data_IF_969501979860
#
_entry.id   IF_969501979860
#
_cell.length_a   1.000
_cell.length_b   1.000
_cell.length_c   1.000
_cell.angle_alpha   90.00
_cell.angle_beta   90.00
_cell.angle_gamma   90.00
#
_symmetry.space_group_name_H-M   'P 1'
#
loop_
_entity.id
_entity.type
_entity.pdbx_description
1 polymer ?
#
# COMPACT_ATOMS: atom_id res chain seq x y z
N UNK A 1 7.00 -14.49 4.37
CA UNK A 1 7.55 -14.06 2.60
C UNK A 1 8.28 -12.97 3.03
N UNK A 2 8.11 -11.99 3.34
CA UNK A 2 9.24 -10.75 3.71
C UNK A 2 10.22 -10.48 5.17
N UNK A 3 9.75 -11.35 5.89
CA UNK A 3 10.59 -11.09 7.01
C UNK A 3 12.10 -11.25 7.31
N UNK A 4 12.60 -10.14 7.45
CA UNK A 4 13.84 -9.79 7.84
C UNK A 4 13.97 -9.14 6.41
N UNK A 5 13.38 -8.93 5.77
CA UNK A 5 14.03 -8.16 4.07
C UNK A 5 13.91 -6.69 4.79
N UNK A 6 13.71 -6.20 5.32
CA UNK A 6 13.83 -4.85 5.47
C UNK A 6 15.15 -4.87 6.46
N UNK A 7 15.41 -5.68 7.11
CA UNK A 7 17.00 -6.09 7.65
C UNK A 7 18.03 -5.66 6.45
N UNK A 8 17.52 -6.80 5.58
CA UNK A 8 18.61 -7.22 4.40
C UNK A 8 18.80 -6.08 3.63
N UNK A 9 18.05 -5.25 3.42
CA UNK A 9 17.70 -3.70 2.59
C UNK A 9 18.66 -2.59 3.58
N UNK A 10 18.55 -2.66 4.57
CA UNK A 10 18.72 -1.59 5.64
C UNK A 10 20.49 -2.04 5.82
N UNK A 11 21.46 -2.96 5.45
CA UNK A 11 22.42 -3.23 5.36
C UNK A 11 22.98 -2.34 3.94
N UNK A 12 22.39 -2.62 3.40
CA UNK A 12 22.69 -1.59 2.20
C UNK A 12 22.18 -0.12 1.47
N UNK A 13 21.36 0.42 2.40
CA UNK A 13 21.11 1.18 2.30
C UNK A 13 20.04 1.79 3.56
N UNK A 14 20.48 2.09 4.62
CA UNK A 14 20.11 2.52 5.95
C UNK A 14 18.37 3.19 5.60
N UNK A 15 17.32 2.71 6.61
CA UNK A 15 16.19 3.35 6.17
C UNK A 15 15.72 5.12 5.86
N UNK A 16 16.73 6.09 6.97
CA UNK A 16 16.35 7.01 6.51
C UNK A 16 16.60 7.64 5.29
N UNK A 17 18.28 6.98 4.52
CA UNK A 17 18.41 7.36 3.22
C UNK A 17 17.09 7.07 2.19
N UNK A 18 16.32 5.23 2.42
CA UNK A 18 15.69 5.21 1.67
C UNK A 18 14.64 6.10 1.60
N UNK A 19 14.03 6.14 2.95
CA UNK A 19 12.87 7.65 2.92
C UNK A 19 12.95 8.72 2.63
N UNK A 20 14.46 9.32 2.08
CA UNK A 20 14.75 10.58 1.96
C UNK A 20 14.70 10.62 0.72
N UNK A 21 14.74 9.68 -0.30
CA UNK A 21 15.21 9.15 -1.72
C UNK A 21 14.12 9.11 -2.09
N UNK A 22 12.79 8.35 -1.67
CA UNK A 22 11.51 7.56 -2.15
C UNK A 22 10.36 8.33 -1.49
N UNK A 23 10.49 8.95 -0.32
CA UNK A 23 9.24 9.53 0.63
C UNK A 23 8.50 8.38 0.90
N UNK A 24 8.37 7.49 0.63
CA UNK A 24 7.38 6.28 0.84
C UNK A 24 7.73 5.29 2.22
N UNK A 25 6.80 5.51 2.74
CA UNK A 25 6.82 5.04 4.46
C UNK A 25 7.61 3.28 4.24
N UNK A 26 7.87 2.66 5.23
CA UNK A 26 8.19 1.45 5.60
C UNK A 26 6.93 0.78 5.48
N UNK A 27 7.01 -0.43 4.77
CA UNK A 27 5.71 -1.05 4.86
C UNK A 27 6.15 -2.47 4.28
N UNK A 28 6.68 -3.95 5.32
CA UNK A 28 7.20 -5.16 4.77
C UNK A 28 6.57 -5.64 3.55
N UNK A 29 5.94 -5.48 3.19
CA UNK A 29 5.12 -5.92 1.92
C UNK A 29 5.38 -5.00 0.72
N UNK A 30 6.09 -3.76 0.83
CA UNK A 30 6.62 -3.33 -0.31
C UNK A 30 7.47 -3.79 -1.57
N UNK A 31 7.44 -3.73 -2.49
CA UNK A 31 7.91 -4.35 -3.67
C UNK A 31 9.14 -4.44 -3.25
N UNK A 32 9.85 -3.60 -3.23
CA UNK A 32 11.40 -3.68 -2.63
C UNK A 32 11.91 -4.67 -2.02
N UNK A 33 10.78 -4.76 -0.85
CA UNK A 33 11.46 -6.09 0.22
C UNK A 33 10.63 -7.67 -0.81
N UNK A 34 10.09 -7.58 -1.01
CA UNK A 34 9.57 -8.72 -2.31
C UNK A 34 10.43 -9.11 -3.45
N UNK A 35 11.38 -7.68 -3.97
CA UNK A 35 12.25 -8.34 -4.86
C UNK A 35 13.37 -8.53 -3.73
N UNK A 36 13.90 -7.81 -2.42
CA UNK A 36 15.13 -8.75 -1.94
C UNK A 36 14.84 -10.32 -1.69
N UNK A 37 13.74 -10.69 -1.29
CA UNK A 37 13.02 -12.13 -1.02
C UNK A 37 13.24 -13.16 -1.98
N UNK A 38 12.98 -12.56 -3.18
CA UNK A 38 13.21 -13.68 -4.42
C UNK A 38 14.69 -13.15 -4.84
N UNK A 39 15.55 -12.42 -4.39
CA UNK A 39 16.92 -11.88 -5.15
C UNK A 39 17.52 -13.31 -4.13
N UNK A 40 17.43 -13.19 -2.78
CA UNK A 40 17.70 -14.45 -1.72
C UNK A 40 17.39 -15.72 -2.25
N UNK A 41 15.97 -15.93 -2.22
CA UNK A 41 15.79 -17.28 -2.48
C UNK A 41 15.86 -17.72 -3.83
N UNK A 42 15.70 -17.24 -5.04
CA UNK A 42 15.65 -17.59 -5.72
C UNK A 42 16.48 -16.44 -7.10
N UNK A 43 17.76 -16.30 -6.98
CA UNK A 43 18.30 -15.61 -7.58
C UNK A 43 18.40 -15.39 -8.85
N UNK A 44 18.27 -16.86 -9.61
CA UNK A 44 18.29 -17.33 -11.26
C UNK A 44 16.79 -16.84 -11.49
N UNK A 45 15.90 -17.09 -10.90
CA UNK A 45 14.33 -16.53 -11.21
C UNK A 45 14.75 -15.05 -11.74
N UNK A 46 15.20 -14.30 -10.78
CA UNK A 46 14.89 -13.27 -10.75
C UNK A 46 16.03 -12.20 -12.00
N UNK A 47 17.25 -13.23 -12.10
CA UNK A 47 18.32 -12.52 -13.47
C UNK A 47 17.82 -13.24 -14.72
N UNK A 48 16.66 -14.08 -14.65
CA UNK A 48 15.79 -14.47 -15.81
C UNK A 48 14.88 -13.88 -16.40
N UNK A 49 13.86 -12.86 -15.22
CA UNK A 49 13.07 -12.32 -15.47
C UNK A 49 13.42 -10.90 -16.85
N UNK A 50 12.05 -10.65 -17.28
CA UNK A 50 12.00 -9.87 -18.19
C UNK A 50 11.61 -9.13 -18.10
N UNK A 51 10.52 -8.92 -17.48
CA UNK A 51 9.55 -7.71 -16.91
C UNK A 51 8.84 -8.00 -15.65
N UNK A 52 8.91 -6.83 -14.82
CA UNK A 52 8.22 -6.54 -13.68
C UNK A 52 7.16 -6.00 -13.98
N UNK A 53 5.69 -6.46 -13.66
CA UNK A 53 4.50 -6.11 -13.66
C UNK A 53 3.41 -6.44 -12.49
N UNK A 54 3.25 -4.85 -12.17
CA UNK A 54 2.15 -5.24 -11.06
C UNK A 54 1.12 -5.68 -11.19
N UNK A 55 0.26 -6.44 -10.26
CA UNK A 55 -1.08 -6.97 -10.48
C UNK A 55 -1.91 -6.47 -11.65
N UNK A 56 -2.11 -5.27 -11.52
CA UNK A 56 -2.97 -4.99 -12.30
C UNK A 56 -2.30 -4.12 -14.13
N UNK A 57 -1.20 -3.99 -14.23
CA UNK A 57 -0.64 -4.05 -15.19
C UNK A 57 -0.79 -5.47 -16.32
N UNK A 58 -0.22 -6.17 -15.35
CA UNK A 58 -0.58 -7.96 -15.77
C UNK A 58 -2.00 -8.21 -16.46
N UNK A 59 -2.66 -7.79 -16.03
CA UNK A 59 -4.06 -7.98 -16.29
C UNK A 59 -4.18 -6.87 -18.32
N UNK A 60 -3.67 -5.82 -18.14
CA UNK A 60 -3.51 -5.40 -19.00
C UNK A 60 -2.63 -6.07 -20.47
N UNK A 61 -1.44 -6.18 -19.64
CA UNK A 61 -0.75 -7.19 -20.61
C UNK A 61 -1.74 -8.44 -21.09
N UNK A 62 -2.06 -8.85 -20.32
CA UNK A 62 -2.97 -10.41 -20.37
C UNK A 62 -4.11 -9.93 -21.85
N UNK A 63 -4.96 -9.29 -21.74
CA UNK A 63 -5.65 -8.09 -22.74
C UNK A 63 -5.76 -8.17 -23.75
N UNK A 64 -4.24 -7.06 -23.72
CA UNK A 64 -3.50 -6.72 -25.09
C UNK A 64 -2.62 -7.06 -26.18
N UNK A 65 -2.01 -7.91 -24.89
CA UNK A 65 -0.44 -8.24 -25.51
C UNK A 65 0.81 -7.23 -25.15
N UNK A 66 0.42 -6.27 -24.48
CA UNK A 66 1.11 -4.62 -24.65
C UNK A 66 1.86 -4.78 -22.96
N UNK A 67 2.76 -4.37 -22.74
CA UNK A 67 3.88 -4.35 -21.44
C UNK A 67 3.90 -3.30 -21.17
N UNK A 68 2.50 -2.32 -20.19
CA UNK A 68 3.27 -1.36 -19.31
C UNK A 68 3.20 -1.08 -18.23
N UNK A 69 3.66 -0.14 -17.14
CA UNK A 69 3.76 0.01 -16.01
C UNK A 69 2.85 1.45 -15.28
N UNK A 70 1.90 1.16 -14.71
CA UNK A 70 1.37 2.45 -14.22
C UNK A 70 2.01 3.07 -12.96
N UNK A 71 2.17 4.30 -13.39
CA UNK A 71 2.40 5.36 -12.03
C UNK A 71 2.29 5.06 -10.48
N UNK A 72 0.98 4.98 -10.70
CA UNK A 72 0.20 5.12 -9.24
C UNK A 72 0.70 4.36 -7.70
N UNK A 73 0.46 2.94 -9.26
CA UNK A 73 0.75 1.51 -8.15
C UNK A 73 2.49 1.36 -7.34
N UNK A 74 2.96 1.69 -9.17
CA UNK A 74 4.87 1.73 -9.55
C UNK A 74 5.23 2.45 -7.91
N UNK A 75 4.57 3.74 -7.52
CA UNK A 75 4.87 4.61 -6.60
C UNK A 75 4.89 4.06 -5.58
N UNK A 76 3.96 2.82 -5.02
CA UNK A 76 4.05 2.32 -3.46
C UNK A 76 5.58 1.34 -3.77
N UNK A 77 6.22 0.79 -4.20
CA UNK A 77 7.18 -0.10 -4.41
C UNK A 77 8.32 0.81 -3.35
N UNK A 78 8.59 1.72 -3.09
CA UNK A 78 9.67 2.43 -2.38
C UNK A 78 11.03 2.32 -3.21
N UNK A 79 10.79 2.32 -4.68
CA UNK A 79 11.66 2.52 -5.72
C UNK A 79 11.97 3.47 -7.25
N UNK A 80 10.70 4.34 -6.73
CA UNK A 80 9.95 5.21 -7.55
C UNK A 80 10.99 6.82 -7.03
N UNK A 81 11.82 7.30 -7.83
CA UNK A 81 11.93 8.69 -7.96
C UNK A 81 10.74 9.95 -7.73
N UNK A 82 10.65 10.49 -6.60
CA UNK A 82 9.18 11.10 -6.28
C UNK A 82 9.41 12.46 -7.32
N UNK A 83 10.98 13.14 -7.71
CA UNK A 83 11.51 14.45 -8.69
C UNK A 83 11.09 13.73 -9.79
N UNK A 84 11.87 12.76 -10.27
CA UNK A 84 11.41 12.17 -11.94
C UNK A 84 10.44 11.44 -12.39
N UNK A 85 9.36 10.94 -11.62
CA UNK A 85 8.38 9.83 -11.67
C UNK A 85 8.55 8.73 -12.19
N UNK A 86 9.87 8.44 -11.80
CA UNK A 86 10.17 7.24 -12.75
C UNK A 86 10.89 6.49 -11.36
N UNK A 87 11.56 5.12 -12.03
CA UNK A 87 12.27 3.97 -11.39
C UNK A 87 13.42 4.87 -10.79
N UNK A 88 14.12 4.81 -9.69
CA UNK A 88 15.15 5.22 -9.29
C UNK A 88 15.96 4.23 -9.72
N UNK A 89 16.73 4.37 -10.75
CA UNK A 89 17.64 3.32 -11.33
C UNK A 89 19.00 3.33 -10.45
N UNK A 90 19.47 4.59 -10.08
CA UNK A 90 20.79 4.27 -8.94
C UNK A 90 20.41 3.15 -7.51
N UNK A 91 18.85 3.77 -7.14
CA UNK A 91 18.67 2.47 -6.28
C UNK A 91 18.40 1.31 -6.43
N UNK A 92 17.99 0.89 -6.86
CA UNK A 92 17.84 -0.23 -7.71
C UNK A 92 18.80 -0.93 -8.41
N UNK A 93 20.40 -0.34 -9.01
CA UNK A 93 21.59 -0.99 -9.53
C UNK A 93 22.21 -1.24 -7.92
N UNK A 94 21.66 -0.22 -6.80
CA UNK A 94 22.47 -0.21 -5.69
C UNK A 94 21.89 -1.65 -4.54
N UNK A 95 20.58 -1.94 -4.93
CA UNK A 95 19.91 -2.97 -4.60
C UNK A 95 20.20 -4.32 -4.60
N UNK A 96 20.96 -4.47 -6.48
CA UNK A 96 21.49 -5.29 -6.95
C UNK A 96 20.36 -5.65 -7.72
N UNK A 97 19.67 -5.51 -7.97
CA UNK A 97 17.87 -6.09 -9.02
C UNK A 97 18.61 -5.80 -10.42
N UNK A 98 17.60 -6.41 -11.51
CA UNK A 98 17.85 -5.96 -12.46
C UNK A 98 17.28 -4.88 -12.92
N UNK A 99 18.03 -3.95 -13.95
CA UNK A 99 17.20 -2.66 -14.26
C UNK A 99 16.44 -2.76 -15.47
N UNK A 100 16.65 -3.93 -16.28
CA UNK A 100 15.62 -3.60 -17.63
C UNK A 100 14.47 -4.65 -17.12
N UNK A 101 14.39 -5.23 -16.29
CA UNK A 101 12.59 -5.65 -16.41
C UNK A 101 11.86 -4.18 -15.87
N UNK A 102 12.64 -3.43 -15.36
CA UNK A 102 11.36 -2.10 -14.99
C UNK A 102 11.28 -1.29 -16.39
N UNK A 103 9.88 -1.74 -16.68
CA UNK A 103 9.78 -0.70 -17.97
C UNK A 103 9.41 0.81 -17.58
N UNK A 104 9.14 1.58 -18.48
CA UNK A 104 8.66 3.16 -17.79
C UNK A 104 7.37 3.26 -17.60
N UNK A 105 7.33 4.27 -16.40
CA UNK A 105 6.00 4.33 -15.55
C UNK A 105 5.42 5.47 -16.77
N UNK A 106 4.11 5.29 -16.96
CA UNK A 106 3.15 5.77 -17.34
C UNK A 106 2.07 6.26 -16.35
N UNK A 107 1.40 7.39 -16.82
CA UNK A 107 0.15 7.84 -16.11
C UNK A 107 -1.11 6.65 -16.37
N UNK A 108 -1.93 7.43 -15.67
CA UNK A 108 -3.69 6.98 -15.67
C UNK A 108 -3.99 7.57 -16.86
N UNK A 109 -4.80 7.04 -18.08
CA UNK A 109 -4.98 7.91 -18.69
C UNK A 109 -4.41 7.35 -20.62
N UNK A 110 -3.59 6.78 -19.72
CA UNK A 110 -2.59 6.02 -20.86
C UNK A 110 -2.79 4.87 -21.52
N UNK A 111 -3.15 4.52 -23.10
CA UNK A 111 -3.59 3.38 -23.68
C UNK A 111 -2.88 2.52 -24.06
N UNK A 112 -3.23 1.25 -23.19
CA UNK A 112 -2.28 0.04 -23.73
C UNK A 112 -2.51 -0.75 -24.72
N UNK A 113 -3.62 -0.30 -25.39
CA UNK A 113 -4.02 -1.14 -26.90
C UNK A 113 -5.43 -2.12 -27.13
N UNK A 114 -5.68 -2.87 -28.00
CA UNK A 114 -7.00 -2.87 -28.35
C UNK A 114 -6.61 -4.36 -27.83
N UNK A 115 -7.76 -5.05 -27.52
CA UNK A 115 -7.73 -6.57 -27.02
C UNK A 115 -7.71 -7.42 -27.94
N UNK A 116 -6.58 -8.37 -27.04
CA UNK A 116 -5.92 -9.39 -28.58
C UNK A 116 -7.77 -10.19 -29.43
N UNK A 117 -7.11 -10.87 -30.48
CA UNK A 117 -8.42 -11.32 -31.04
C UNK A 117 -9.00 -12.38 -30.27
N UNK A 118 -8.61 -12.70 -29.71
CA UNK A 118 -8.89 -14.49 -29.49
C UNK A 118 -9.95 -14.23 -27.68
N UNK A 119 -9.36 -12.63 -27.55
CA UNK A 119 -10.72 -12.27 -26.18
C UNK A 119 -11.37 -11.20 -27.01
N UNK A 120 -11.26 -10.77 -27.91
CA UNK A 120 -12.59 -10.37 -28.88
C UNK A 120 -13.35 -11.27 -29.14
N UNK A 121 -12.99 -12.74 -29.57
CA UNK A 121 -14.12 -13.84 -30.16
C UNK A 121 -14.84 -14.05 -28.85
N UNK A 122 -14.10 -14.28 -27.93
CA UNK A 122 -14.51 -14.88 -26.48
C UNK A 122 -15.83 -13.95 -26.03
N UNK A 123 -15.48 -12.33 -25.94
CA UNK A 123 -16.27 -11.46 -25.05
C UNK A 123 -17.35 -11.11 -26.61
N UNK A 124 -17.27 -11.16 -27.92
CA UNK A 124 -17.83 -10.94 -28.96
C UNK A 124 -18.21 -9.37 -29.13
N UNK A 125 -16.62 -8.45 -28.75
CA UNK A 125 -16.96 -6.98 -28.69
C UNK A 125 -15.00 -6.77 -28.81
N UNK A 126 -14.78 -5.78 -29.36
CA UNK A 126 -13.39 -4.88 -28.86
C UNK A 126 -14.04 -3.56 -28.38
N UNK A 127 -12.27 -3.65 -27.59
CA UNK A 127 -12.56 -1.82 -26.95
C UNK A 127 -11.33 -2.04 -26.71
N UNK A 128 -10.46 -0.55 -26.31
CA UNK A 128 -9.55 0.23 -26.17
C UNK A 128 -9.39 -0.05 -24.47
N UNK A 129 -8.22 -1.40 -24.04
CA UNK A 129 -7.62 -1.00 -22.60
C UNK A 129 -7.00 0.16 -22.40
N UNK A 130 -7.24 1.00 -21.18
CA UNK A 130 -7.03 2.29 -20.78
C UNK A 130 -6.08 2.05 -19.40
N UNK A 131 -4.83 2.50 -19.00
CA UNK A 131 -4.42 2.37 -17.33
C UNK A 131 -5.48 3.69 -16.78
N UNK A 132 -6.10 3.03 -15.96
CA UNK A 132 -6.54 3.98 -14.63
C UNK A 132 -5.19 3.81 -13.62
N UNK A 133 -5.79 5.14 -12.68
CA UNK A 133 -4.64 4.55 -11.08
C UNK A 133 -5.21 3.35 -10.62
N UNK A 134 -4.43 2.53 -10.82
CA UNK A 134 -4.53 1.60 -10.45
C UNK A 134 -4.35 1.13 -9.04
N UNK A 135 -3.62 1.92 -7.89
CA UNK A 135 -3.84 1.90 -6.73
C UNK A 135 -5.30 2.51 -6.52
N UNK A 136 -6.03 1.89 -6.09
CA UNK A 136 -7.40 1.97 -5.57
C UNK A 136 -7.33 2.90 -4.40
N UNK A 137 -7.18 3.50 -3.74
CA UNK A 137 -6.91 4.55 -3.26
C UNK A 137 -6.51 5.89 -3.85
N UNK A 138 -5.47 6.05 -4.96
CA UNK A 138 -5.18 6.98 -6.09
C UNK A 138 -6.53 7.41 -6.91
N UNK A 139 -7.11 5.97 -7.25
CA UNK A 139 -8.68 6.22 -8.38
C UNK A 139 -9.70 6.94 -7.11
N UNK A 140 -9.62 6.28 -5.60
CA UNK A 140 -10.46 6.63 -4.72
C UNK A 140 -10.39 8.58 -4.37
N UNK A 141 -9.00 8.87 -4.47
CA UNK A 141 -8.30 10.26 -3.77
C UNK A 141 -9.16 11.11 -5.25
N UNK A 142 -8.49 11.11 -6.64
CA UNK A 142 -8.84 11.23 -7.55
C UNK A 142 -10.49 11.70 -7.81
N UNK A 143 -10.84 10.64 -7.43
CA UNK A 143 -12.74 10.92 -7.49
C UNK A 143 -13.91 11.75 -6.25
N UNK A 144 -12.49 12.32 -5.36
CA UNK A 144 -13.43 13.60 -4.12
C UNK A 144 -13.37 14.74 -4.68
N UNK A 145 -14.78 15.13 -4.62
CA UNK A 145 -15.12 16.41 -5.22
C UNK A 145 -14.63 17.69 -4.60
N UNK A 146 -13.48 17.89 -4.60
CA UNK A 146 -12.86 18.76 -3.76
C UNK A 146 -12.79 20.14 -4.56
N UNK A 147 -13.67 21.08 -4.29
CA UNK A 147 -13.16 22.17 -5.16
C UNK A 147 -12.24 23.24 -4.74
N UNK A 148 -11.81 23.76 -3.64
CA UNK A 148 -11.03 24.70 -3.28
C UNK A 148 -10.26 23.95 -2.01
N UNK A 149 -8.61 24.22 -1.97
CA UNK A 149 -7.80 23.88 -0.88
C UNK A 149 -7.51 22.82 -0.13
N UNK A 150 -6.75 22.74 1.01
CA UNK A 150 -6.39 21.59 2.00
C UNK A 150 -7.07 20.71 2.05
N UNK A 151 -7.52 19.92 1.45
CA UNK A 151 -9.01 19.08 1.94
C UNK A 151 -8.00 17.84 2.80
N UNK A 152 -8.70 17.82 3.99
CA UNK A 152 -8.13 15.90 4.30
C UNK A 152 -9.25 15.15 3.78
N UNK A 153 -8.60 14.00 3.19
CA UNK A 153 -9.48 12.85 2.56
C UNK A 153 -9.28 11.77 3.84
N UNK A 154 -9.93 10.83 3.69
CA UNK A 154 -9.80 9.54 4.66
C UNK A 154 -10.36 8.42 3.94
N UNK A 155 -9.74 7.43 3.11
CA UNK A 155 -10.20 6.04 2.47
C UNK A 155 -10.21 5.03 3.66
N UNK A 156 -11.23 4.98 3.82
CA UNK A 156 -11.33 4.03 5.33
C UNK A 156 -12.02 2.65 4.59
N UNK A 157 -11.45 1.41 4.68
CA UNK A 157 -11.63 0.14 4.51
C UNK A 157 -11.26 -0.65 5.62
N UNK A 158 -10.82 -1.60 5.04
CA UNK A 158 -9.61 -3.02 5.56
C UNK A 158 -8.25 -2.15 6.51
N UNK A 159 -7.28 -0.67 5.52
CA UNK A 159 -6.65 0.04 6.49
C UNK A 159 -7.61 1.62 6.13
N UNK A 160 -7.37 2.27 6.85
CA UNK A 160 -7.29 3.61 6.53
C UNK A 160 -6.72 4.79 6.22
N UNK A 161 -6.86 4.99 5.18
CA UNK A 161 -5.73 6.00 4.68
C UNK A 161 -5.73 7.55 4.60
N UNK A 162 -5.01 8.15 5.33
CA UNK A 162 -5.93 9.30 5.95
C UNK A 162 -4.24 10.15 5.25
N UNK A 163 -4.91 11.63 4.76
CA UNK A 163 -3.87 12.47 4.17
C UNK A 163 -4.53 13.43 3.25
N UNK A 164 -3.60 14.25 2.65
CA UNK A 164 -3.88 15.26 1.36
C UNK A 164 -3.40 15.01 0.44
N UNK A 165 -4.16 15.95 -0.72
CA UNK A 165 -3.16 15.54 -1.75
C UNK A 165 -2.42 17.19 -2.32
N UNK A 166 -1.29 16.55 -2.27
CA UNK A 166 -0.37 17.69 -2.78
C UNK A 166 0.56 17.69 -4.06
N UNK A 167 1.11 18.82 -4.39
CA UNK A 167 1.75 18.82 -5.64
C UNK A 167 3.68 18.95 -5.51
N UNK A 168 3.56 18.78 -4.13
CA UNK A 168 5.44 18.51 -4.20
C UNK A 168 5.08 17.31 -3.12
N UNK A 169 5.70 16.34 -3.34
CA UNK A 169 6.27 15.29 -1.78
C UNK A 169 6.75 16.30 -0.74
N UNK A 170 6.19 15.68 0.34
CA UNK A 170 6.61 16.60 2.06
C UNK A 170 7.27 15.28 2.40
N UNK A 171 9.10 15.24 2.09
CA UNK A 171 9.90 14.52 3.05
C UNK A 171 10.73 15.16 3.28
N UNK A 172 10.54 15.24 5.16
CA UNK A 172 11.51 15.38 6.13
C UNK A 172 11.33 14.22 7.50
N UNK A 173 11.90 14.64 8.40
CA UNK A 173 12.22 14.02 9.59
C UNK A 173 11.03 13.84 9.87
N UNK A 174 10.18 14.60 10.50
CA UNK A 174 8.89 14.59 11.24
C UNK A 174 8.13 13.45 10.68
N UNK A 175 7.94 13.81 9.04
CA UNK A 175 7.18 12.95 8.10
C UNK A 175 7.50 11.44 8.40
N UNK A 176 9.00 11.32 8.28
CA UNK A 176 9.72 9.91 8.15
C UNK A 176 9.01 9.27 9.74
N UNK A 177 9.39 10.21 11.06
CA UNK A 177 9.41 9.77 12.51
C UNK A 177 7.68 9.16 12.29
N UNK A 178 6.98 9.94 11.73
CA UNK A 178 5.28 9.68 11.87
C UNK A 178 4.57 8.41 11.26
N UNK A 179 5.76 7.89 9.98
CA UNK A 179 5.53 6.82 9.35
C UNK A 179 4.10 7.71 8.06
N UNK A 180 4.57 8.74 7.57
CA UNK A 180 3.49 9.01 6.45
C UNK A 180 4.78 8.69 5.05
N UNK A 181 3.80 8.97 4.15
CA UNK A 181 4.43 8.14 3.17
C UNK A 181 3.75 8.99 1.75
N UNK A 182 4.24 9.30 0.68
CA UNK A 182 4.17 10.00 -0.26
C UNK A 182 4.09 9.14 -2.00
N UNK A 183 2.63 8.84 -2.14
CA UNK A 183 2.24 8.05 -2.74
C UNK A 183 2.20 8.78 -3.64
N UNK A 184 2.10 8.43 -5.69
CA UNK A 184 1.81 8.66 -6.46
C UNK A 184 0.56 8.87 -6.73
N UNK A 185 -0.26 10.14 -7.07
CA UNK A 185 -1.33 10.26 -7.83
C UNK A 185 -1.98 10.43 -9.36
N UNK A 186 -2.81 11.25 -9.40
CA UNK A 186 -2.72 11.60 -10.92
C UNK A 186 -2.62 13.16 -11.16
N UNK A 187 -1.95 13.22 -12.53
CA UNK A 187 -1.22 14.49 -13.13
C UNK A 187 -0.03 14.48 -12.34
N UNK A 188 1.04 13.78 -11.34
CA UNK A 188 1.94 14.05 -10.83
C UNK A 188 1.73 14.92 -9.69
N UNK A 189 0.34 14.23 -9.30
CA UNK A 189 -0.03 14.63 -8.10
C UNK A 189 0.67 13.75 -7.06
N UNK A 190 0.92 14.48 -5.51
CA UNK A 190 1.33 13.55 -4.12
C UNK A 190 -0.09 13.21 -3.30
N UNK A 191 -0.04 11.63 -2.71
CA UNK A 191 -0.83 11.36 -1.64
C UNK A 191 -0.25 11.35 -0.07
N UNK A 192 0.17 12.59 0.07
CA UNK A 192 1.04 12.79 1.69
C UNK A 192 -0.01 11.84 2.30
N UNK A 193 0.30 11.05 2.67
CA UNK A 193 -0.94 10.09 3.84
C UNK A 193 0.00 9.08 4.49
N UNK A 194 -1.26 8.70 5.64
CA UNK A 194 -0.72 8.02 7.31
C UNK A 194 -1.72 6.85 6.73
N UNK A 195 -1.37 5.04 6.35
CA UNK A 195 -1.53 3.93 6.69
C UNK A 195 -2.10 3.44 8.20
N UNK A 196 -3.39 3.70 8.21
CA UNK A 196 -4.21 3.53 10.05
C UNK A 196 -4.78 2.13 9.20
N UNK A 197 -4.12 1.64 10.90
CA UNK A 197 -4.99 -0.36 10.78
C UNK A 197 -6.52 0.37 11.15
N UNK A 198 -7.27 0.32 9.61
CA UNK A 198 -8.43 0.90 10.46
C UNK A 198 -9.03 -0.51 10.54
N UNK A 199 -10.57 -0.68 9.98
CA UNK A 199 -11.49 -1.66 9.97
C UNK A 199 -10.79 -3.08 10.10
N UNK A 200 -9.53 -3.48 9.80
CA UNK A 200 -8.95 -4.67 9.96
C UNK A 200 -9.15 -5.34 11.40
N UNK A 201 -9.25 -4.26 12.39
CA UNK A 201 -8.92 -4.82 14.31
C UNK A 201 -10.31 -5.40 13.87
N UNK A 202 -11.56 -4.70 13.70
CA UNK A 202 -13.17 -4.94 13.65
C UNK A 202 -13.29 -5.69 13.70
N UNK A 203 -12.96 -6.36 12.04
CA UNK A 203 -13.50 -7.35 10.95
C UNK A 203 -12.88 -8.50 11.92
N UNK A 204 -11.49 -8.93 12.21
CA UNK A 204 -10.48 -9.87 12.99
C UNK A 204 -11.13 -9.65 14.62
N UNK A 205 -11.57 -9.13 15.06
CA UNK A 205 -12.47 -9.50 16.45
C UNK A 205 -13.95 -9.85 15.99
N UNK A 206 -14.44 -9.17 15.21
CA UNK A 206 -16.13 -10.08 14.52
C UNK A 206 -15.85 -10.98 14.12
N UNK A 207 -14.58 -12.23 13.16
CA UNK A 207 -14.14 -13.14 12.67
C UNK A 207 -14.09 -14.33 14.18
N UNK A 208 -13.28 -13.47 14.99
CA UNK A 208 -13.34 -14.35 16.21
C UNK A 208 -14.48 -14.81 17.23
N UNK A 209 -15.64 -14.04 16.90
CA UNK A 209 -16.67 -14.74 17.65
C UNK A 209 -17.77 -15.28 16.64
N UNK A 210 -16.78 -15.69 15.51
CA UNK A 210 -17.99 -16.44 14.58
C UNK A 210 -18.78 -15.36 13.32
N UNK A 211 -18.58 -14.46 12.83
CA UNK A 211 -19.83 -13.52 13.14
C UNK A 211 -20.84 -13.32 13.83
N UNK A 212 -21.10 -13.57 15.10
CA UNK A 212 -22.50 -13.59 15.76
C UNK A 212 -22.92 -12.65 15.98
N UNK A 213 -21.94 -11.34 15.56
CA UNK A 213 -22.46 -10.04 15.89
C UNK A 213 -22.54 -9.36 14.19
N UNK A 214 -22.97 -8.00 13.64
CA UNK A 214 -23.24 -7.38 13.23
C UNK A 214 -22.22 -6.02 13.38
N UNK A 215 -21.71 -5.49 12.37
CA UNK A 215 -20.87 -4.32 12.88
C UNK A 215 -21.70 -2.98 13.17
N UNK A 216 -23.29 -3.19 13.19
CA UNK A 216 -24.20 -2.18 14.07
C UNK A 216 -24.23 -2.68 15.46
N UNK A 217 -24.72 -4.09 15.37
CA UNK A 217 -24.54 -4.50 16.98
C UNK A 217 -22.98 -4.23 18.10
N UNK A 218 -21.95 -4.66 16.99
CA UNK A 218 -20.70 -4.05 17.46
C UNK A 218 -20.59 -2.44 17.77
N UNK A 219 -20.76 -1.51 16.55
CA UNK A 219 -20.88 -0.07 17.43
C UNK A 219 -21.46 -0.17 18.39
N UNK A 220 -23.44 -0.73 18.60
CA UNK A 220 -24.14 0.00 19.51
C UNK A 220 -23.72 -0.71 20.91
N UNK A 221 -22.61 -1.45 21.14
CA UNK A 221 -22.01 -2.28 22.51
C UNK A 221 -20.72 -1.15 22.82
N UNK A 222 -20.27 -0.80 21.62
CA UNK A 222 -18.89 -0.09 21.59
C UNK A 222 -19.85 1.24 22.38
N UNK A 223 -20.81 2.14 22.15
CA UNK A 223 -21.47 3.02 22.51
C UNK A 223 -21.98 2.88 24.05
N UNK A 224 -22.05 1.47 24.16
CA UNK A 224 -22.87 1.50 25.49
C UNK A 224 -22.09 1.67 26.24
N UNK A 225 -20.48 0.60 25.89
CA UNK A 225 -18.86 0.76 26.85
C UNK A 225 -17.98 2.05 26.00
N UNK A 226 -18.47 3.43 26.17
CA UNK A 226 -17.37 4.24 25.65
C UNK A 226 -16.71 4.49 26.80
N UNK A 227 -17.36 4.44 28.09
CA UNK A 227 -16.55 5.09 29.38
C UNK A 227 -15.44 4.28 29.77
N UNK A 228 -15.02 3.21 28.39
CA UNK A 228 -14.19 2.27 28.93
C UNK A 228 -12.75 3.08 28.75
N UNK A 229 -11.58 3.03 29.61
CA UNK A 229 -11.07 4.21 29.70
C UNK A 229 -9.95 3.85 28.63
N UNK A 230 -9.22 2.41 28.44
CA UNK A 230 -8.36 1.56 27.72
C UNK A 230 -8.05 2.12 26.14
N UNK A 231 -7.38 2.53 25.57
CA UNK A 231 -7.07 2.91 24.21
C UNK A 231 -5.58 2.29 23.49
N UNK A 232 -5.91 1.47 22.63
CA UNK A 232 -5.05 1.17 21.98
C UNK A 232 -3.87 2.24 20.30
N UNK A 233 -2.72 1.98 20.56
CA UNK A 233 -2.62 2.61 19.42
C UNK A 233 -2.34 1.66 18.43
N UNK A 234 -3.27 1.65 17.66
CA UNK A 234 -3.73 0.86 16.09
C UNK A 234 -2.53 0.57 15.29
N UNK A 235 -1.57 1.40 15.48
CA UNK A 235 -0.45 1.27 14.48
C UNK A 235 0.85 0.21 15.11
N UNK A 236 0.04 -0.28 16.04
CA UNK A 236 1.71 -1.34 17.03
C UNK A 236 0.84 -2.44 16.23
N UNK A 237 2.43 -2.77 15.61
CA UNK A 237 3.10 -3.84 15.12
C UNK A 237 2.52 -5.24 15.89
N UNK A 238 2.08 -5.94 17.07
CA UNK A 238 1.22 -6.55 17.88
C UNK A 238 -0.47 -6.83 16.79
N UNK A 239 -1.04 -5.73 16.18
CA UNK A 239 -2.27 -5.89 15.94
C UNK A 239 -2.07 -5.72 14.37
N UNK A 240 -0.88 -6.13 13.74
CA UNK A 240 -0.92 -6.51 11.84
C UNK A 240 -1.69 -7.94 11.45
N UNK A 241 -0.99 -8.91 12.41
CA UNK A 241 -1.28 -10.01 11.76
C UNK A 241 -0.88 -10.96 13.28
N UNK A 242 -1.94 -11.02 14.04
CA UNK A 242 -1.90 -11.53 15.08
C UNK A 242 -2.78 -12.87 15.06
N UNK A 243 -2.64 -14.23 15.95
CA UNK A 243 -3.37 -15.38 15.56
C UNK A 243 -4.45 -14.85 16.09
N UNK A 244 -4.56 -14.30 17.25
CA UNK A 244 -6.28 -13.79 17.76
C UNK A 244 -5.80 -12.45 18.27
N UNK A 245 -6.76 -11.13 17.40
CA UNK A 245 -7.36 -9.81 17.55
C UNK A 245 -7.54 -9.94 18.85
N UNK A 246 -8.22 -10.12 19.80
CA UNK A 246 -9.13 -10.23 21.00
C UNK A 246 -7.78 -10.02 21.92
N UNK A 247 -6.85 -11.53 22.04
CA UNK A 247 -5.88 -11.49 22.58
C UNK A 247 -4.86 -10.20 22.90
N UNK A 248 -3.96 -9.96 21.30
CA UNK A 248 -3.51 -8.84 21.11
C UNK A 248 -4.16 -7.52 22.03
N UNK A 249 -5.32 -7.01 21.48
CA UNK A 249 -5.73 -6.46 22.03
C UNK A 249 -5.54 -6.56 23.84
N UNK A 250 -6.19 -7.13 24.32
CA UNK A 250 -5.63 -7.75 25.86
C UNK A 250 -4.31 -7.85 26.42
N UNK A 251 -3.55 -8.09 25.51
CA UNK A 251 -1.73 -8.24 25.76
C UNK A 251 -0.93 -6.57 25.78
N UNK A 252 -1.56 -5.92 25.10
CA UNK A 252 -1.16 -4.37 24.63
C UNK A 252 -1.68 -3.76 25.96
N UNK A 253 -3.24 -3.98 26.48
CA UNK A 253 -3.74 -3.50 27.59
C UNK A 253 -2.90 -3.18 28.73
N UNK A 254 -2.49 -4.26 29.29
CA UNK A 254 -1.72 -5.23 30.25
C UNK A 254 -0.34 -4.81 30.27
N UNK A 255 0.29 -4.73 28.92
CA UNK A 255 1.58 -4.16 28.88
C UNK A 255 1.63 -2.66 29.00
N UNK A 256 0.34 -2.01 28.59
CA UNK A 256 0.59 -0.45 28.70
C UNK A 256 -0.03 -0.56 30.23
N UNK A 257 -0.54 -0.93 30.95
CA UNK A 257 -0.48 -0.81 32.48
C UNK A 257 -2.19 -0.10 32.22
N UNK A 258 -2.95 -0.17 31.11
CA UNK A 258 -4.32 -0.28 31.27
C UNK A 258 -5.09 -1.05 31.46
N UNK A 259 -6.61 -0.79 31.91
CA UNK A 259 -7.85 -2.06 32.40
C UNK A 259 -8.11 -2.72 31.60
N UNK A 260 -7.96 -3.90 30.91
CA UNK A 260 -8.02 -5.25 30.55
C UNK A 260 -9.19 -5.19 29.88
N UNK A 261 -9.51 -5.08 28.58
CA UNK A 261 -11.60 -5.88 28.45
C UNK A 261 -11.68 -7.24 28.60
N UNK A 262 -12.68 -7.28 29.31
CA UNK A 262 -13.20 -8.78 29.60
C UNK A 262 -14.79 -8.67 28.85
N UNK A 263 -15.18 -8.20 28.08
CA UNK A 263 -16.13 -8.53 27.52
C UNK A 263 -16.24 -7.97 25.75
N UNK A 264 -17.01 -8.60 24.97
CA UNK A 264 -17.01 -7.89 23.65
C UNK A 264 -17.49 -6.15 23.35
N UNK A 265 -18.26 -5.55 24.08
CA UNK A 265 -18.47 -4.31 23.94
C UNK A 265 -17.60 -3.58 24.81
#
# INVERSE_FOLDING_TARGET
RTDGMDAEVAKILPETELYAKTGIQKQIFNTIYQLMAEKQKEPELLQRAETLLMLPDYFGFRLTGNKLSEYTNGSTTQLVNPTTFQWDTDLIRKLGYPEDIFLPLQMPGTKVGQLLPEIQKEVGFNLEVVLCGSHDTASAVMAVPQTEGDGIYNSSGTWSLMGIESLKPIINEEAAAANFTNEGGYDHRFRFLKNIMGLWMIQSVRHEYNDAYSFAQLCDMAEESKEFPSRVDVNDQSFLSPDSMVEAIRQYCHKTGQPVPESVG
#
